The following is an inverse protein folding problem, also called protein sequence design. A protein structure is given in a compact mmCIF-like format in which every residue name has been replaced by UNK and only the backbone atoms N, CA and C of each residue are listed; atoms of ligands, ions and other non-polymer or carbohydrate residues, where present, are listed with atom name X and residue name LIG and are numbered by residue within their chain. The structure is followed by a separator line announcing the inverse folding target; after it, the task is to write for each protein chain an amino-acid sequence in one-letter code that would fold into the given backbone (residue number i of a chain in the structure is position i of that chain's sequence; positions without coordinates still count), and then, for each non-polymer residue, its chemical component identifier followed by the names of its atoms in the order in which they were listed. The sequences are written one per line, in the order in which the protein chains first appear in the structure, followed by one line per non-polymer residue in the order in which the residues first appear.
data_IF_343042297186
#
_entry.id   IF_343042297186
#
_cell.length_a   1.000
_cell.length_b   1.000
_cell.length_c   1.000
_cell.angle_alpha   90.00
_cell.angle_beta   90.00
_cell.angle_gamma   90.00
#
_symmetry.space_group_name_H-M   'P 1'
#
loop_
_entity.id
_entity.type
_entity.pdbx_description
1 polymer ?
#
# COMPACT_ATOMS: atom_id res chain seq x y z
N UNK A 1 -6.55 -15.94 13.80
CA UNK A 1 -6.76 -16.94 12.20
C UNK A 1 -5.77 -16.28 11.03
N UNK A 2 -5.02 -16.64 11.08
CA UNK A 2 -4.36 -16.28 9.48
C UNK A 2 -3.44 -17.69 9.86
N UNK A 3 -3.05 -18.49 8.25
CA UNK A 3 -2.78 -19.55 8.17
C UNK A 3 -1.51 -19.22 7.96
N UNK A 4 -0.10 -20.49 8.10
CA UNK A 4 0.87 -20.08 7.84
C UNK A 4 1.24 -20.30 6.94
N UNK A 5 0.71 -20.77 5.87
CA UNK A 5 1.01 -21.43 4.45
C UNK A 5 0.04 -20.84 3.55
N UNK A 6 0.22 -20.21 2.79
CA UNK A 6 -0.82 -20.12 1.40
C UNK A 6 -0.31 -20.23 0.09
N UNK A 7 -1.30 -20.43 -0.81
CA UNK A 7 -0.50 -20.73 -2.22
C UNK A 7 -0.71 -19.72 -2.83
N UNK A 8 0.31 -19.50 -3.93
CA UNK A 8 0.09 -18.12 -4.95
C UNK A 8 1.10 -17.43 -5.52
N UNK A 9 1.85 -16.59 -5.99
CA UNK A 9 2.87 -15.92 -6.65
C UNK A 9 3.80 -15.29 -5.67
N UNK A 10 4.70 -15.49 -5.00
CA UNK A 10 5.48 -15.60 -3.46
C UNK A 10 6.39 -14.62 -4.01
N UNK A 11 7.24 -14.40 -5.46
CA UNK A 11 8.23 -13.45 -5.93
C UNK A 11 7.12 -12.35 -6.28
N UNK A 12 5.65 -12.41 -6.41
CA UNK A 12 4.79 -10.69 -6.99
C UNK A 12 4.72 -10.14 -5.73
N UNK A 13 3.94 -11.34 -4.50
CA UNK A 13 3.26 -10.37 -3.25
C UNK A 13 4.70 -9.79 -2.54
N UNK A 14 5.90 -10.56 -2.38
CA UNK A 14 6.82 -10.07 -2.39
C UNK A 14 7.63 -8.72 -2.68
N UNK A 15 7.62 -8.27 -3.98
CA UNK A 15 7.38 -7.21 -4.84
C UNK A 15 6.47 -6.30 -4.60
N UNK A 16 5.03 -6.30 -4.48
CA UNK A 16 4.37 -5.86 -4.04
C UNK A 16 4.71 -5.24 -2.30
N UNK A 17 4.66 -5.78 -1.27
CA UNK A 17 5.18 -5.76 -0.04
C UNK A 17 6.83 -4.89 -0.28
N UNK A 18 7.74 -4.83 -0.46
CA UNK A 18 8.89 -4.81 -0.80
C UNK A 18 8.39 -2.91 -1.17
N UNK A 19 7.84 -2.60 -2.30
CA UNK A 19 7.57 -1.18 -2.47
C UNK A 19 6.94 -0.63 -1.77
N UNK A 20 5.56 -0.84 -0.92
CA UNK A 20 5.07 -0.23 -0.53
C UNK A 20 6.03 -0.23 1.27
N UNK A 21 6.51 -0.89 2.13
CA UNK A 21 7.39 -0.88 3.07
C UNK A 21 8.27 -0.08 2.69
N UNK A 22 9.18 -0.19 1.79
CA UNK A 22 10.09 0.57 1.24
C UNK A 22 9.51 1.83 1.20
N UNK A 23 8.28 2.53 0.29
CA UNK A 23 7.71 3.81 0.48
C UNK A 23 7.39 4.24 2.08
N UNK A 24 6.94 2.83 3.09
CA UNK A 24 6.85 4.00 4.29
C UNK A 24 7.82 4.13 4.82
N UNK A 25 8.51 3.31 4.79
CA UNK A 25 10.07 3.75 5.42
C UNK A 25 11.06 4.68 5.07
N UNK A 26 10.79 5.24 3.96
CA UNK A 26 11.25 6.23 3.07
C UNK A 26 10.60 7.31 3.34
N UNK A 27 9.50 7.66 3.71
CA UNK A 27 8.86 8.65 4.12
C UNK A 27 8.68 8.65 5.64
N UNK A 28 8.93 7.72 6.59
CA UNK A 28 8.95 7.85 7.50
C UNK A 28 10.13 8.15 8.66
N UNK A 29 10.33 9.36 8.46
CA UNK A 29 12.25 9.86 9.12
C UNK A 29 12.20 9.68 10.85
N UNK A 30 11.18 9.80 11.60
CA UNK A 30 11.21 9.09 12.84
C UNK A 30 9.75 8.23 13.12
N UNK A 31 9.51 7.12 13.85
CA UNK A 31 8.43 6.61 14.29
C UNK A 31 8.60 5.34 14.26
N UNK A 32 7.51 4.77 13.48
CA UNK A 32 6.97 3.21 13.04
C UNK A 32 6.58 2.98 11.77
N UNK A 33 6.87 2.07 11.14
CA UNK A 33 5.62 1.40 10.51
C UNK A 33 6.06 -0.47 10.85
N UNK A 34 4.30 -0.03 11.04
CA UNK A 34 3.81 -1.82 11.45
C UNK A 34 3.00 -1.87 10.10
N UNK A 35 3.51 -3.35 10.17
CA UNK A 35 2.61 -4.37 9.29
C UNK A 35 1.72 -4.80 9.46
N UNK A 36 0.40 -5.46 9.33
CA UNK A 36 -0.37 -6.32 9.71
C UNK A 36 -0.90 -7.17 8.68
N UNK A 37 -1.16 -8.57 9.37
CA UNK A 37 -1.74 -9.43 8.49
C UNK A 37 -2.76 -9.74 8.94
N UNK A 38 -4.01 -10.40 8.68
CA UNK A 38 -5.47 -10.61 8.66
C UNK A 38 -6.13 -11.45 7.51
N UNK A 39 -7.23 -12.23 8.53
CA UNK A 39 -8.09 -12.46 6.89
C UNK A 39 -9.45 -11.18 6.89
N UNK A 40 -10.00 -10.97 5.86
CA UNK A 40 -10.64 -10.14 5.13
C UNK A 40 -12.07 -10.22 6.26
N UNK A 41 -12.44 -9.38 6.69
CA UNK A 41 -13.45 -9.66 7.27
C UNK A 41 -15.14 -9.76 6.25
N UNK A 42 -15.01 -9.13 5.67
CA UNK A 42 -15.59 -9.00 4.34
C UNK A 42 -15.54 -9.79 2.98
N UNK A 43 -14.61 -10.39 2.65
CA UNK A 43 -14.40 -11.77 1.46
C UNK A 43 -13.91 -12.75 1.93
N UNK A 44 -14.37 -14.35 2.32
CA UNK A 44 -13.75 -15.22 2.41
C UNK A 44 -13.05 -15.45 1.30
N UNK A 45 -11.63 -15.69 2.26
CA UNK A 45 -10.39 -16.41 1.90
C UNK A 45 -9.41 -15.14 0.95
N UNK A 46 -9.63 -14.10 1.47
CA UNK A 46 -9.15 -12.89 1.55
C UNK A 46 -8.02 -12.52 2.08
N UNK A 47 -7.12 -12.50 2.02
CA UNK A 47 -6.14 -11.67 3.04
C UNK A 47 -5.84 -10.33 3.19
N UNK A 48 -6.00 -9.71 4.07
CA UNK A 48 -6.12 -8.29 4.34
C UNK A 48 -4.26 -8.02 5.34
N UNK A 49 -3.63 -7.45 4.07
CA UNK A 49 -2.13 -6.53 4.46
C UNK A 49 -2.23 -5.16 4.27
N UNK A 50 -1.96 -4.69 5.30
CA UNK A 50 -2.16 -3.77 5.91
C UNK A 50 -0.52 -2.85 6.56
N UNK A 51 0.08 -1.98 5.65
CA UNK A 51 1.76 -0.97 6.40
C UNK A 51 1.32 0.06 6.43
N UNK A 52 1.05 0.23 7.61
CA UNK A 52 0.79 1.45 8.43
C UNK A 52 2.01 2.58 9.05
N UNK A 53 1.60 3.68 8.29
CA UNK A 53 3.32 4.42 8.66
C UNK A 53 2.75 5.51 9.85
N UNK A 54 4.18 5.86 10.13
CA UNK A 54 4.30 7.32 11.38
C UNK A 54 4.41 8.57 10.49
N UNK A 55 4.64 8.45 9.26
CA UNK A 55 5.50 9.90 8.58
C UNK A 55 4.75 10.31 8.29
N UNK A 56 5.12 12.15 7.55
CA UNK A 56 4.64 13.41 6.99
C UNK A 56 2.84 13.12 6.41
N UNK A 57 2.22 11.93 5.99
CA UNK A 57 0.82 12.27 5.50
C UNK A 57 1.23 11.99 4.04
N UNK A 58 -0.05 12.13 3.67
CA UNK A 58 0.07 12.45 2.27
C UNK A 58 -1.02 13.46 1.70
N UNK A 59 -0.58 14.86 0.57
CA UNK A 59 -1.43 15.52 0.56
C UNK A 59 -3.05 15.15 0.01
N UNK A 60 -4.11 15.22 0.12
CA UNK A 60 -5.20 15.45 -0.26
C UNK A 60 -5.21 14.92 -2.48
N UNK A 61 -4.57 15.85 -2.64
CA UNK A 61 -3.97 15.50 -3.84
C UNK A 61 -3.36 14.48 -4.62
N UNK A 62 -2.27 14.64 -4.16
CA UNK A 62 -1.45 13.16 -3.93
C UNK A 62 -2.09 11.74 -3.71
N UNK A 63 -2.82 11.91 -2.62
CA UNK A 63 -4.08 10.61 -2.47
C UNK A 63 -4.73 10.55 -3.84
N UNK A 64 -4.93 11.16 -4.44
CA UNK A 64 -6.11 10.61 -5.41
C UNK A 64 -5.49 10.45 -6.84
N UNK A 65 -4.14 10.75 -6.85
CA UNK A 65 -2.75 10.22 -7.71
C UNK A 65 -1.75 9.00 -7.20
N UNK A 66 -2.23 8.44 -6.41
CA UNK A 66 -1.79 7.40 -5.57
C UNK A 66 -2.52 5.91 -6.84
N UNK A 67 -1.62 5.10 -7.40
CA UNK A 67 -1.79 3.82 -7.88
C UNK A 67 -2.13 4.40 -9.24
N UNK A 68 -1.96 5.35 -10.21
CA UNK A 68 -2.44 5.70 -11.60
C UNK A 68 -1.27 5.87 -12.15
N UNK A 69 -1.49 5.74 -13.38
CA UNK A 69 -0.36 5.36 -14.14
C UNK A 69 0.13 6.94 -14.62
N UNK A 70 1.39 7.10 -14.21
CA UNK A 70 1.92 8.25 -14.86
C UNK A 70 2.38 8.26 -16.20
N UNK A 71 2.13 9.45 -16.97
CA UNK A 71 2.60 9.20 -18.56
C UNK A 71 4.21 9.50 -18.41
N UNK A 72 4.83 8.69 -19.09
CA UNK A 72 5.98 8.85 -19.07
C UNK A 72 6.16 10.60 -19.57
N UNK A 73 7.16 11.28 -19.23
CA UNK A 73 6.68 12.85 -19.53
C UNK A 73 6.91 13.77 -19.05
N UNK A 74 6.05 13.55 -17.37
CA UNK A 74 6.16 14.70 -16.11
C UNK A 74 7.10 14.52 -15.55
N UNK A 75 7.98 15.56 -15.65
CA UNK A 75 10.07 15.86 -15.19
C UNK A 75 9.63 16.34 -13.75
N UNK A 76 8.17 16.57 -13.20
CA UNK A 76 8.22 17.36 -11.69
C UNK A 76 8.20 16.09 -10.64
N UNK A 77 7.88 14.98 -11.38
CA UNK A 77 7.64 13.75 -10.44
C UNK A 77 8.66 13.06 -9.67
N UNK A 78 9.50 12.77 -10.84
CA UNK A 78 11.05 12.38 -11.07
C UNK A 78 11.67 13.14 -9.94
N UNK A 79 11.50 14.01 -9.40
CA UNK A 79 12.86 15.51 -9.48
C UNK A 79 12.21 15.51 -7.81
N UNK A 80 10.94 15.64 -7.39
CA UNK A 80 10.23 15.89 -5.72
C UNK A 80 10.33 14.84 -5.53
N UNK A 81 10.02 13.46 -5.74
CA UNK A 81 9.93 11.99 -4.89
C UNK A 81 10.76 11.25 -4.99
N UNK A 82 11.66 11.37 -5.88
CA UNK A 82 12.59 10.46 -6.41
C UNK A 82 12.38 9.24 -6.35
N UNK A 83 12.39 8.97 -7.93
CA UNK A 83 12.31 7.23 -8.73
C UNK A 83 11.01 7.51 -9.69
N UNK A 84 10.49 6.64 -9.92
CA UNK A 84 9.95 6.21 -11.39
C UNK A 84 8.79 7.00 -11.19
N UNK A 85 7.70 6.54 -10.14
CA UNK A 85 6.82 6.85 -9.53
C UNK A 85 5.58 5.81 -10.16
N UNK A 86 6.17 4.80 -10.67
CA UNK A 86 5.58 3.23 -11.66
C UNK A 86 5.59 2.08 -9.95
N UNK A 87 6.42 2.29 -9.10
CA UNK A 87 6.34 1.34 -7.98
C UNK A 87 4.66 0.52 -7.49
N UNK A 88 3.84 1.93 -7.25
CA UNK A 88 2.54 1.84 -6.74
C UNK A 88 1.31 1.48 -7.98
N UNK A 89 1.94 2.07 -8.94
CA UNK A 89 0.75 1.41 -10.17
C UNK A 89 1.27 -0.51 -10.27
N UNK A 90 2.66 -0.60 -10.53
CA UNK A 90 2.71 -2.23 -10.52
C UNK A 90 2.33 -3.09 -9.77
N UNK A 91 2.57 -2.70 -8.28
CA UNK A 91 1.81 -3.00 -7.28
C UNK A 91 0.56 -3.27 -7.57
N UNK A 92 -0.36 -2.33 -7.83
CA UNK A 92 -1.86 -2.68 -7.75
C UNK A 92 -1.94 -3.09 -9.10
N UNK A 93 -1.62 -3.17 -10.73
CA UNK A 93 -1.68 -4.21 -11.17
C UNK A 93 -1.13 -5.34 -10.89
N UNK A 94 0.08 -6.09 -10.18
CA UNK A 94 -0.33 -7.28 -9.48
C UNK A 94 -1.12 -7.74 -8.57
N UNK A 95 -1.91 -7.24 -7.72
CA UNK A 95 -2.57 -7.68 -6.87
C UNK A 95 -3.71 -7.78 -7.63
N UNK A 96 -4.51 -6.71 -8.94
CA UNK A 96 -5.54 -7.13 -9.25
C UNK A 96 -5.09 -8.42 -10.61
N UNK A 97 -3.91 -9.26 -10.51
CA UNK A 97 -3.65 -9.97 -11.51
C UNK A 97 -4.10 -10.92 -10.38
N UNK A 98 -3.71 -11.16 -9.18
CA UNK A 98 -3.74 -12.44 -8.06
C UNK A 98 -5.41 -11.52 -7.92
N UNK A 99 -6.15 -11.06 -8.66
CA UNK A 99 -7.36 -11.20 -7.76
C UNK A 99 -7.63 -10.32 -6.52
N UNK A 100 -6.96 -9.50 -6.00
CA UNK A 100 -7.49 -9.03 -4.98
C UNK A 100 -7.37 -7.44 -5.65
N UNK A 101 -7.46 -6.65 -4.23
CA UNK A 101 -7.32 -5.07 -4.83
C UNK A 101 -6.40 -3.88 -3.79
N UNK A 102 -6.07 -2.85 -3.99
CA UNK A 102 -5.27 -2.06 -3.25
C UNK A 102 -5.58 -0.40 -3.59
N UNK A 103 -5.72 -0.42 -1.78
CA UNK A 103 -6.35 1.17 -1.13
C UNK A 103 -5.35 1.66 -0.34
N UNK A 104 -5.51 3.02 -0.15
CA UNK A 104 -5.16 4.11 0.95
C UNK A 104 -6.05 4.55 1.78
N UNK A 105 -5.68 4.36 3.04
CA UNK A 105 -6.84 4.87 4.04
C UNK A 105 -5.70 5.93 4.64
N UNK A 106 -6.30 7.02 5.43
CA UNK A 106 -5.82 7.89 6.26
C UNK A 106 -5.95 7.15 7.84
N UNK A 107 -4.77 7.11 8.43
CA UNK A 107 -4.80 6.94 10.00
C UNK A 107 -5.89 7.75 10.41
N UNK A 108 -5.80 8.91 10.24
CA UNK A 108 -7.13 9.11 10.83
C UNK A 108 -8.76 9.25 10.59
N UNK A 109 -9.16 8.35 9.45
CA UNK A 109 -10.37 7.79 9.21
C UNK A 109 -10.17 6.29 9.80
N UNK A 110 -9.27 5.85 10.09
CA UNK A 110 -9.06 4.12 10.26
C UNK A 110 -9.48 4.05 11.52
N UNK A 111 -9.13 5.25 13.08
CA UNK A 111 -9.50 5.26 13.88
C UNK A 111 -11.17 5.45 14.05
N UNK A 112 -11.87 6.08 14.07
CA UNK A 112 -13.57 6.41 13.40
C UNK A 112 -14.00 4.95 13.14
N UNK A 113 -13.95 4.44 12.18
CA UNK A 113 -14.46 2.88 12.06
C UNK A 113 -14.59 1.78 13.05
N UNK A 114 -12.94 1.79 13.79
CA UNK A 114 -12.58 1.14 14.95
C UNK A 114 -13.29 1.45 16.36
N UNK A 115 -13.93 2.54 16.43
CA UNK A 115 -14.75 3.12 17.98
C UNK A 115 -15.96 2.60 17.87
N UNK A 116 -16.66 2.31 16.92
CA UNK A 116 -17.98 2.24 16.38
C UNK A 116 -18.71 0.91 16.35
N UNK A 117 -17.53 -0.36 16.32
CA UNK A 117 -17.83 -1.53 16.61
C UNK A 117 -17.68 -2.33 18.08
#
# INVERSE_FOLDING_TARGET
DVPMRINGDALRLKQVLTNIVGNAIKFTDSGDVVVRVSLDDHRDNYLMISVQDSGKGISLADQKMLFQSFSQGDPSITRQYGGTGLGLVISKQLTRLMGGDIGFHDNAQENIANQGA
#
